data_IF_100569881158
#
_entry.id   IF_100569881158
#
_cell.length_a   1.000
_cell.length_b   1.000
_cell.length_c   1.000
_cell.angle_alpha   90.00
_cell.angle_beta   90.00
_cell.angle_gamma   90.00
#
_symmetry.space_group_name_H-M   'P 1'
#
loop_
_entity.id
_entity.type
_entity.pdbx_description
1 polymer ?
#
# COMPACT_ATOMS: atom_id res chain seq x y z
N UNK A 1 24.86 -25.70 57.05
CA UNK A 1 25.78 -25.09 55.71
C UNK A 1 24.17 -25.40 54.96
N UNK A 2 23.30 -24.58 54.66
CA UNK A 2 22.20 -24.76 53.83
C UNK A 2 22.40 -24.47 52.43
N UNK A 3 21.95 -24.94 51.32
CA UNK A 3 22.48 -24.11 50.13
C UNK A 3 21.50 -23.21 50.03
N UNK A 4 21.96 -21.49 49.99
CA UNK A 4 21.69 -20.31 49.82
C UNK A 4 20.66 -20.57 48.13
N UNK A 5 21.92 -21.45 47.30
CA UNK A 5 21.74 -21.36 45.98
C UNK A 5 20.38 -21.85 45.23
N UNK A 6 19.11 -22.77 45.86
CA UNK A 6 18.38 -22.61 45.29
C UNK A 6 17.12 -22.08 45.19
N UNK A 7 16.87 -21.04 46.17
CA UNK A 7 15.62 -20.31 46.47
C UNK A 7 15.83 -19.10 45.51
N UNK A 8 17.90 -18.56 45.43
CA UNK A 8 17.73 -17.69 44.39
C UNK A 8 17.47 -17.70 42.78
N UNK A 9 18.11 -19.01 42.35
CA UNK A 9 17.40 -19.55 41.20
C UNK A 9 15.79 -19.63 40.93
N UNK A 10 15.02 -19.84 41.86
CA UNK A 10 13.74 -20.01 41.56
C UNK A 10 13.26 -18.75 41.97
N UNK A 11 13.83 -17.79 42.72
CA UNK A 11 13.22 -16.11 42.23
C UNK A 11 13.47 -15.82 41.00
N UNK A 12 14.66 -16.00 40.30
CA UNK A 12 14.93 -15.30 39.07
C UNK A 12 14.02 -16.00 38.24
N UNK A 13 13.62 -16.81 37.94
CA UNK A 13 12.46 -18.20 37.07
C UNK A 13 11.74 -17.29 37.60
N UNK A 14 10.95 -17.33 38.06
CA UNK A 14 9.63 -16.81 39.27
C UNK A 14 9.86 -15.34 38.34
N UNK A 15 10.66 -14.24 39.06
CA UNK A 15 10.91 -12.98 38.21
C UNK A 15 10.56 -12.49 36.61
N UNK A 16 11.28 -13.48 35.74
CA UNK A 16 11.72 -14.11 34.65
C UNK A 16 10.36 -13.94 33.74
N UNK A 17 9.67 -15.12 34.49
CA UNK A 17 8.32 -15.24 34.12
C UNK A 17 7.16 -14.59 33.95
N UNK A 18 7.03 -13.57 35.42
CA UNK A 18 6.61 -12.31 36.00
C UNK A 18 6.66 -11.47 34.67
N UNK A 19 8.10 -11.29 34.04
CA UNK A 19 8.16 -10.09 33.62
C UNK A 19 7.68 -10.34 31.96
N UNK A 20 8.27 -11.33 31.26
CA UNK A 20 7.61 -12.47 30.37
C UNK A 20 6.33 -12.19 30.24
N UNK A 21 5.58 -12.63 31.20
CA UNK A 21 3.85 -12.62 31.09
C UNK A 21 3.44 -11.10 30.91
N UNK A 22 4.14 -10.05 31.78
CA UNK A 22 4.14 -8.79 31.60
C UNK A 22 4.01 -7.97 30.66
N UNK A 23 5.37 -8.83 29.70
CA UNK A 23 5.42 -8.34 28.37
C UNK A 23 4.44 -8.20 27.39
N UNK A 24 3.92 -9.82 27.46
CA UNK A 24 2.72 -10.09 26.74
C UNK A 24 1.55 -9.61 27.07
N UNK A 25 1.31 -9.02 28.46
CA UNK A 25 -0.10 -9.06 28.64
C UNK A 25 -0.20 -7.51 27.99
N UNK A 26 1.16 -6.39 28.46
CA UNK A 26 1.05 -5.21 28.00
C UNK A 26 0.81 -4.98 26.27
N UNK A 27 1.28 -6.22 25.74
CA UNK A 27 1.17 -6.08 23.76
C UNK A 27 -0.46 -5.62 23.44
N UNK A 28 -1.01 -4.85 22.33
CA UNK A 28 -2.22 -4.91 22.47
C UNK A 28 -2.64 -5.59 21.18
N UNK A 29 -2.14 -6.56 20.18
CA UNK A 29 -2.22 -7.59 19.86
C UNK A 29 -2.02 -8.08 20.46
N UNK A 30 -3.20 -9.63 20.05
CA UNK A 30 -3.41 -10.56 20.17
C UNK A 30 -1.91 -11.59 19.75
N UNK A 31 -1.58 -12.19 21.00
CA UNK A 31 -0.23 -12.94 21.00
C UNK A 31 -0.72 -14.23 21.09
N UNK A 32 -0.10 -15.37 20.50
CA UNK A 32 -0.60 -16.67 20.97
C UNK A 32 1.52 -17.53 20.93
N UNK A 33 1.58 -18.09 22.07
CA UNK A 33 3.11 -19.23 22.38
C UNK A 33 2.51 -20.53 22.07
N UNK A 34 2.99 -20.68 21.08
CA UNK A 34 2.84 -21.98 20.58
C UNK A 34 3.69 -23.26 20.87
N UNK A 35 3.43 -24.44 21.78
CA UNK A 35 4.99 -25.34 21.54
C UNK A 35 5.12 -26.12 19.84
N UNK A 36 6.28 -27.36 20.16
CA UNK A 36 6.49 -27.28 18.44
C UNK A 36 5.54 -28.84 18.12
N UNK A 37 4.38 -28.91 18.90
CA UNK A 37 3.15 -29.55 18.49
C UNK A 37 2.22 -28.66 18.10
N UNK A 38 2.08 -27.27 18.29
CA UNK A 38 1.45 -26.01 17.70
C UNK A 38 -0.13 -25.92 19.47
N UNK A 39 0.30 -26.75 20.32
CA UNK A 39 -0.33 -26.34 21.07
C UNK A 39 -0.31 -25.51 22.07
N UNK A 40 -1.24 -24.63 22.31
CA UNK A 40 -0.68 -23.27 23.28
C UNK A 40 -0.62 -23.60 24.31
N UNK A 41 0.57 -23.34 24.94
CA UNK A 41 1.73 -22.86 26.17
C UNK A 41 0.47 -21.77 26.76
N UNK A 42 0.64 -20.63 26.13
CA UNK A 42 0.39 -19.16 27.02
C UNK A 42 -0.43 -18.18 25.44
N UNK A 43 -1.11 -17.11 26.04
CA UNK A 43 -2.06 -16.60 24.76
C UNK A 43 -1.77 -14.70 26.02
N UNK A 44 -1.80 -13.42 25.36
CA UNK A 44 -2.06 -12.64 25.53
C UNK A 44 -3.47 -12.11 25.83
N UNK A 45 -3.50 -11.02 26.47
CA UNK A 45 -4.76 -10.88 27.58
C UNK A 45 -5.70 -10.40 26.01
N UNK A 46 -5.10 -9.65 24.82
CA UNK A 46 -5.63 -8.85 23.41
C UNK A 46 -6.14 -9.94 22.91
N UNK A 47 -5.40 -11.60 23.12
CA UNK A 47 -5.53 -12.64 22.70
C UNK A 47 -7.33 -12.92 22.82
N UNK A 48 -7.75 -13.19 24.29
CA UNK A 48 -9.09 -12.99 24.83
C UNK A 48 -10.03 -12.78 24.42
N UNK A 49 -9.59 -11.41 25.09
CA UNK A 49 -10.29 -10.14 24.79
C UNK A 49 -11.06 -10.37 22.87
N UNK A 50 -10.19 -10.13 22.00
CA UNK A 50 -10.54 -10.48 20.62
C UNK A 50 -11.56 -11.26 19.92
N UNK A 51 -11.00 -12.45 20.62
CA UNK A 51 -11.49 -13.48 20.38
C UNK A 51 -12.46 -14.36 21.08
N UNK A 52 -12.99 -13.70 22.38
CA UNK A 52 -13.82 -13.94 23.60
C UNK A 52 -13.93 -15.56 23.94
N UNK A 53 -12.32 -15.54 24.13
CA UNK A 53 -12.32 -17.37 24.80
C UNK A 53 -11.50 -17.00 26.37
N UNK A 54 -11.65 -17.86 27.07
CA UNK A 54 -10.99 -18.53 28.28
C UNK A 54 -10.06 -18.75 28.14
N UNK A 55 -8.88 -18.87 28.91
CA UNK A 55 -7.36 -19.09 29.20
C UNK A 55 -7.68 -20.69 29.48
N UNK A 56 -8.79 -21.48 29.92
CA UNK A 56 -9.24 -22.70 30.04
C UNK A 56 -9.62 -23.32 29.22
N UNK A 57 -10.18 -22.75 28.07
CA UNK A 57 -10.61 -23.40 26.91
C UNK A 57 -9.22 -22.90 25.70
N UNK A 58 -8.66 -22.83 26.19
CA UNK A 58 -7.31 -22.18 25.24
C UNK A 58 -6.11 -22.86 25.11
N UNK A 59 -5.64 -23.01 26.68
CA UNK A 59 -4.38 -23.55 27.25
C UNK A 59 -4.24 -24.57 26.88
N UNK A 60 -3.33 -25.41 26.34
CA UNK A 60 -2.68 -26.65 26.20
C UNK A 60 -3.74 -27.17 24.96
N UNK A 61 -4.77 -26.54 24.17
CA UNK A 61 -5.06 -27.29 23.54
C UNK A 61 -4.21 -26.85 21.97
N UNK A 62 -4.60 -28.19 20.56
CA UNK A 62 -3.86 -27.78 19.86
C UNK A 62 -4.66 -26.29 18.87
N UNK A 63 -3.85 -25.68 18.72
CA UNK A 63 -4.33 -24.67 17.50
C UNK A 63 -5.30 -24.39 17.02
N UNK A 64 -5.54 -25.39 15.76
CA UNK A 64 -6.72 -25.69 14.72
C UNK A 64 -7.71 -25.87 15.61
N UNK A 65 -7.98 -26.49 17.09
CA UNK A 65 -9.01 -26.98 17.51
C UNK A 65 -9.48 -26.10 18.30
N UNK A 66 -9.18 -24.71 18.27
CA UNK A 66 -9.86 -23.68 19.09
C UNK A 66 -11.06 -23.16 18.82
N UNK A 67 -12.02 -22.24 19.34
CA UNK A 67 -12.99 -22.34 18.76
C UNK A 67 -13.65 -22.85 17.90
N UNK A 68 -14.25 -23.95 18.09
CA UNK A 68 -15.05 -25.17 17.07
C UNK A 68 -14.07 -25.31 16.01
N UNK A 69 -12.77 -25.31 15.62
CA UNK A 69 -11.79 -24.77 14.64
C UNK A 69 -11.68 -24.12 13.69
N UNK A 70 -11.88 -22.93 13.90
CA UNK A 70 -12.19 -21.58 13.21
C UNK A 70 -10.71 -21.22 13.09
N UNK A 71 -9.46 -21.76 13.66
CA UNK A 71 -8.33 -21.96 13.00
C UNK A 71 -7.77 -22.84 12.54
N UNK A 72 -8.56 -23.47 12.19
CA UNK A 72 -8.08 -24.57 10.75
C UNK A 72 -8.06 -24.09 9.92
N UNK A 73 -7.07 -23.32 9.59
CA UNK A 73 -6.91 -22.34 7.80
C UNK A 73 -5.99 -22.76 7.08
N UNK A 74 -6.13 -23.12 5.84
CA UNK A 74 -5.28 -23.69 5.06
C UNK A 74 -3.81 -23.19 5.26
N UNK A 75 -3.75 -21.40 4.99
CA UNK A 75 -3.04 -20.84 5.15
C UNK A 75 -1.82 -20.52 5.88
N UNK A 76 -2.94 -20.69 6.93
CA UNK A 76 -2.38 -20.99 8.60
C UNK A 76 -1.43 -22.17 8.77
N UNK A 77 -1.95 -23.32 8.22
CA UNK A 77 -1.13 -24.59 8.22
C UNK A 77 0.20 -24.36 7.49
N UNK A 78 0.06 -23.71 6.50
CA UNK A 78 0.99 -23.42 5.55
C UNK A 78 2.18 -22.58 6.07
N UNK A 79 1.92 -21.48 7.08
CA UNK A 79 2.60 -20.91 7.56
C UNK A 79 3.51 -21.87 8.86
N UNK A 80 2.71 -22.29 9.46
CA UNK A 80 3.23 -22.84 10.82
C UNK A 80 3.86 -24.25 10.71
N UNK A 81 3.19 -25.14 9.77
CA UNK A 81 4.01 -26.37 9.09
C UNK A 81 5.16 -26.43 8.35
N UNK A 82 5.38 -25.45 7.47
CA UNK A 82 6.23 -25.40 6.00
C UNK A 82 7.14 -24.40 6.37
N UNK A 83 6.63 -22.86 6.40
CA UNK A 83 7.35 -21.83 6.59
C UNK A 83 8.04 -21.48 7.70
N UNK A 84 7.82 -21.78 9.15
CA UNK A 84 8.12 -21.53 9.71
C UNK A 84 9.40 -22.52 10.13
N UNK A 85 8.97 -23.76 10.20
CA UNK A 85 10.24 -24.38 10.28
C UNK A 85 11.22 -24.16 9.56
N UNK A 86 11.33 -23.90 8.00
CA UNK A 86 12.19 -23.59 7.44
C UNK A 86 12.78 -22.79 7.28
N UNK A 87 12.29 -21.52 7.75
CA UNK A 87 12.83 -20.17 7.38
C UNK A 87 13.15 -19.24 9.06
N UNK A 88 12.26 -20.06 10.11
CA UNK A 88 12.44 -19.49 11.61
C UNK A 88 11.56 -18.35 11.33
N UNK A 89 11.04 -17.68 11.19
CA UNK A 89 10.77 -16.36 11.06
C UNK A 89 9.98 -15.76 9.94
N UNK A 90 8.45 -15.46 9.77
CA UNK A 90 7.46 -14.86 8.79
C UNK A 90 6.80 -13.39 9.12
N UNK A 91 6.83 -12.62 8.66
CA UNK A 91 6.32 -11.52 9.17
C UNK A 91 5.73 -11.01 8.02
N UNK A 92 4.15 -10.21 8.38
CA UNK A 92 3.10 -9.64 6.94
C UNK A 92 2.58 -11.08 6.42
N UNK A 93 2.33 -11.83 6.79
CA UNK A 93 1.81 -13.20 6.29
C UNK A 93 0.01 -12.83 6.45
N UNK A 94 -0.62 -12.44 5.64
CA UNK A 94 -1.96 -11.80 5.61
C UNK A 94 -2.67 -13.44 5.16
N UNK A 95 -3.77 -13.42 5.88
CA UNK A 95 -4.79 -14.51 5.72
C UNK A 95 -6.33 -13.86 5.94
N UNK A 96 -7.40 -14.59 5.22
CA UNK A 96 -8.72 -13.82 5.21
C UNK A 96 -9.40 -14.87 5.78
N UNK A 97 -10.65 -14.73 6.41
CA UNK A 97 -10.95 -16.06 7.14
C UNK A 97 -12.42 -15.37 7.47
N UNK A 98 -13.47 -16.34 7.50
CA UNK A 98 -15.03 -16.01 8.29
C UNK A 98 -14.65 -16.56 9.33
N UNK A 99 -14.64 -15.57 10.52
CA UNK A 99 -14.74 -15.92 11.88
C UNK A 99 -16.28 -16.03 12.41
N UNK A 100 -16.76 -17.23 12.89
CA UNK A 100 -17.96 -17.01 13.45
C UNK A 100 -18.53 -15.49 14.29
N UNK A 101 -17.60 -15.17 14.92
CA UNK A 101 -18.15 -14.04 16.11
C UNK A 101 -17.55 -12.94 15.52
N UNK A 102 -16.63 -12.74 14.63
CA UNK A 102 -16.56 -11.84 14.05
C UNK A 102 -16.68 -11.27 12.78
N UNK A 103 -17.28 -12.47 11.55
CA UNK A 103 -17.52 -12.04 10.56
C UNK A 103 -16.15 -11.90 9.73
N UNK A 104 -16.35 -11.79 8.11
CA UNK A 104 -15.26 -12.01 7.46
C UNK A 104 -13.66 -10.67 8.18
N UNK A 105 -12.45 -11.63 8.36
CA UNK A 105 -11.59 -10.48 9.00
C UNK A 105 -10.30 -10.94 7.60
N UNK A 106 -9.63 -10.14 7.57
CA UNK A 106 -8.31 -10.37 7.27
C UNK A 106 -7.41 -10.05 7.97
N UNK A 107 -6.54 -10.78 8.72
CA UNK A 107 -5.39 -10.97 9.74
C UNK A 107 -4.23 -10.97 9.34
N UNK A 108 -3.24 -10.21 9.41
CA UNK A 108 -1.94 -10.28 9.75
C UNK A 108 -0.98 -10.87 10.71
N UNK A 109 -0.35 -12.09 9.93
CA UNK A 109 0.16 -12.58 10.76
C UNK A 109 1.76 -12.40 11.00
N UNK A 110 2.65 -12.38 12.31
CA UNK A 110 3.78 -12.03 12.51
C UNK A 110 4.00 -13.55 13.24
N UNK A 111 4.95 -14.97 12.63
CA UNK A 111 5.35 -15.86 13.10
C UNK A 111 6.94 -15.88 13.42
N UNK A 112 7.53 -16.28 14.79
CA UNK A 112 8.32 -16.37 14.91
C UNK A 112 9.21 -17.87 15.87
N UNK A 113 9.69 -18.37 15.06
CA UNK A 113 10.31 -19.62 15.78
C UNK A 113 11.82 -18.67 16.81
N UNK A 114 11.66 -19.70 18.13
CA UNK A 114 12.27 -19.22 19.42
C UNK A 114 12.95 -20.78 20.16
N UNK A 115 14.68 -20.72 19.74
CA UNK A 115 15.33 -21.54 20.12
C UNK A 115 15.59 -21.78 21.83
N UNK A 116 15.41 -22.15 22.64
CA UNK A 116 16.25 -22.37 24.08
C UNK A 116 17.67 -23.21 24.43
N UNK A 117 18.89 -22.23 24.90
CA UNK A 117 19.80 -22.83 25.18
C UNK A 117 19.36 -23.77 25.65
N UNK A 118 20.06 -24.81 25.27
CA UNK A 118 20.02 -26.46 26.25
C UNK A 118 18.86 -27.10 26.12
N UNK A 119 18.18 -27.07 25.19
CA UNK A 119 16.76 -27.74 25.13
C UNK A 119 16.74 -28.39 23.71
N UNK A 120 15.74 -29.66 23.22
CA UNK A 120 15.18 -29.84 22.07
C UNK A 120 13.84 -29.27 22.09
N UNK A 121 13.38 -28.52 22.76
CA UNK A 121 12.46 -27.44 22.80
C UNK A 121 12.46 -25.80 21.81
N UNK A 122 11.41 -25.85 20.68
CA UNK A 122 11.17 -25.30 20.27
C UNK A 122 9.81 -24.27 20.76
N UNK A 123 9.90 -22.93 20.51
CA UNK A 123 8.59 -22.31 20.80
C UNK A 123 7.90 -21.65 19.45
N UNK A 124 6.82 -21.46 19.21
CA UNK A 124 6.90 -20.03 18.01
C UNK A 124 5.82 -19.78 18.70
N UNK A 125 6.09 -18.06 18.79
CA UNK A 125 5.38 -16.44 19.21
C UNK A 125 4.51 -16.48 17.61
N UNK A 126 3.62 -16.60 17.58
CA UNK A 126 2.43 -16.26 16.95
C UNK A 126 1.24 -14.46 17.24
N UNK A 127 1.93 -13.52 16.53
CA UNK A 127 1.17 -12.20 16.68
C UNK A 127 0.40 -12.34 15.87
N UNK A 128 -0.89 -11.25 15.48
CA UNK A 128 -2.07 -11.53 15.07
C UNK A 128 -2.61 -10.06 14.87
N UNK A 129 -2.88 -9.64 13.90
CA UNK A 129 -3.20 -7.73 13.88
C UNK A 129 -4.47 -7.67 12.67
N UNK A 130 -5.73 -7.35 13.62
CA UNK A 130 -6.67 -7.50 12.44
C UNK A 130 -6.77 -6.17 11.50
N UNK A 131 -6.36 -6.27 10.11
CA UNK A 131 -6.01 -5.50 9.31
C UNK A 131 -7.41 -4.76 8.21
N UNK A 132 -8.21 -5.22 8.79
CA UNK A 132 -9.57 -5.49 8.11
C UNK A 132 -10.22 -3.91 7.34
N UNK A 133 -9.94 -3.03 8.49
CA UNK A 133 -10.37 -2.14 8.10
C UNK A 133 -9.81 -0.89 7.46
N UNK A 134 -8.06 -1.39 7.60
CA UNK A 134 -7.07 -0.60 6.99
C UNK A 134 -7.11 -1.29 5.33
N UNK A 135 -7.08 -2.50 4.97
CA UNK A 135 -7.22 -2.94 3.61
C UNK A 135 -8.35 -2.97 3.00
N UNK A 136 -9.60 -1.99 3.62
CA UNK A 136 -10.59 -1.82 2.65
C UNK A 136 -10.55 -0.27 2.18
N UNK A 137 -10.24 1.11 3.77
CA UNK A 137 -9.91 2.10 3.23
C UNK A 137 -8.26 1.93 1.83
N UNK A 138 -7.84 1.32 1.99
CA UNK A 138 -6.11 1.01 1.00
C UNK A 138 -7.43 1.13 -0.23
N UNK A 139 -7.88 0.03 -0.55
CA UNK A 139 -8.66 -0.55 -1.77
C UNK A 139 -9.42 0.44 -2.28
N UNK A 140 -10.27 1.19 -1.37
CA UNK A 140 -11.12 2.25 -1.62
C UNK A 140 -10.22 3.35 -1.76
N UNK A 141 -9.31 4.27 -1.51
CA UNK A 141 -8.65 5.28 -1.78
C UNK A 141 -7.41 4.75 -3.02
N UNK A 142 -7.25 3.55 -3.64
CA UNK A 142 -6.40 3.26 -4.96
C UNK A 142 -7.57 2.95 -5.77
N UNK A 143 -8.84 2.70 -5.53
CA UNK A 143 -10.07 2.99 -6.68
C UNK A 143 -10.71 4.59 -6.86
N UNK A 144 -10.29 5.36 -5.76
CA UNK A 144 -10.39 6.50 -6.11
C UNK A 144 -9.59 7.53 -6.65
N UNK A 145 -8.23 7.12 -6.56
CA UNK A 145 -7.37 7.44 -7.25
C UNK A 145 -7.57 6.99 -8.98
N UNK A 146 -7.76 5.80 -9.48
CA UNK A 146 -8.00 5.51 -10.34
C UNK A 146 -8.94 5.87 -11.20
N UNK A 147 -10.18 6.50 -10.78
CA UNK A 147 -11.42 7.05 -10.45
C UNK A 147 -10.76 8.58 -11.25
N UNK A 148 -9.97 9.18 -10.27
CA UNK A 148 -9.63 10.75 -10.57
C UNK A 148 -8.60 10.43 -11.59
N UNK A 149 -7.83 10.01 -11.91
CA UNK A 149 -6.89 9.58 -12.69
C UNK A 149 -7.79 9.56 -14.08
N UNK A 150 -8.84 8.51 -14.23
CA UNK A 150 -9.96 8.47 -15.24
C UNK A 150 -10.56 10.17 -16.03
N UNK A 151 -10.90 10.65 -15.05
CA UNK A 151 -11.74 11.68 -15.12
C UNK A 151 -10.78 13.36 -15.52
N UNK A 152 -9.80 13.37 -15.07
CA UNK A 152 -8.34 13.72 -15.41
C UNK A 152 -8.15 13.90 -16.70
N UNK A 153 -7.76 12.69 -17.18
CA UNK A 153 -7.77 12.45 -18.60
C UNK A 153 -9.26 12.92 -19.18
N UNK A 154 -10.57 12.86 -18.88
CA UNK A 154 -11.10 13.15 -19.91
C UNK A 154 -11.42 14.45 -19.84
N UNK A 155 -10.85 14.89 -19.13
CA UNK A 155 -11.40 16.60 -18.95
C UNK A 155 -10.26 17.34 -19.68
N UNK A 156 -9.34 16.85 -19.77
CA UNK A 156 -8.03 17.33 -20.67
C UNK A 156 -8.49 16.71 -22.51
N UNK A 157 -8.81 15.92 -22.62
CA UNK A 157 -9.40 15.82 -24.02
C UNK A 157 -10.58 16.54 -24.21
N UNK A 158 -11.44 17.01 -23.34
CA UNK A 158 -12.15 18.31 -23.57
C UNK A 158 -11.68 19.48 -23.34
N UNK A 159 -10.93 19.57 -23.05
CA UNK A 159 -10.15 20.99 -22.88
C UNK A 159 -9.52 21.08 -24.45
N UNK A 160 -8.89 19.74 -25.09
CA UNK A 160 -8.27 19.87 -26.38
C UNK A 160 -9.53 19.86 -27.38
N UNK A 161 -10.20 19.92 -27.40
CA UNK A 161 -11.37 19.65 -28.01
C UNK A 161 -11.79 21.10 -28.29
N UNK A 162 -11.97 21.75 -27.39
CA UNK A 162 -12.54 23.07 -27.11
C UNK A 162 -11.79 23.87 -27.99
N UNK A 163 -10.28 23.58 -27.42
CA UNK A 163 -9.35 24.69 -27.95
C UNK A 163 -9.43 24.69 -29.21
N UNK A 164 -9.50 23.30 -30.14
CA UNK A 164 -9.56 23.29 -31.80
C UNK A 164 -10.77 23.69 -31.62
N UNK A 165 -12.00 23.77 -31.45
CA UNK A 165 -12.39 24.64 -32.22
C UNK A 165 -12.58 26.48 -31.78
N UNK A 166 -12.42 26.30 -31.01
CA UNK A 166 -12.42 28.17 -30.52
C UNK A 166 -11.19 28.36 -31.70
N UNK A 167 -9.83 27.75 -32.04
CA UNK A 167 -9.00 28.00 -33.15
C UNK A 167 -9.60 28.08 -34.43
N UNK A 168 -10.43 26.72 -34.89
CA UNK A 168 -11.39 26.69 -36.02
C UNK A 168 -12.00 28.29 -36.44
N UNK A 169 -12.51 28.50 -35.34
CA UNK A 169 -13.95 29.68 -35.44
C UNK A 169 -13.00 31.06 -35.34
N UNK A 170 -11.60 31.19 -35.12
CA UNK A 170 -11.34 32.46 -35.53
C UNK A 170 -10.30 32.06 -36.78
N UNK A 171 -10.06 31.22 -37.26
CA UNK A 171 -9.61 30.67 -38.25
C UNK A 171 -10.18 31.61 -39.50
N UNK A 172 -11.72 31.44 -39.35
CA UNK A 172 -12.65 31.24 -40.44
C UNK A 172 -13.07 32.50 -40.18
N UNK A 173 -13.02 33.28 -38.75
CA UNK A 173 -13.20 34.69 -38.89
C UNK A 173 -12.29 35.88 -39.66
N UNK A 174 -10.90 34.71 -39.43
CA UNK A 174 -9.73 35.82 -40.01
C UNK A 174 -10.45 35.97 -41.74
N UNK A 175 -10.67 34.31 -42.47
CA UNK A 175 -11.23 34.39 -43.83
C UNK A 175 -11.59 35.46 -44.09
N UNK A 176 -13.02 36.01 -43.21
CA UNK A 176 -14.24 36.75 -43.68
C UNK A 176 -13.54 38.40 -43.39
N UNK A 177 -12.52 38.18 -43.07
CA UNK A 177 -12.34 39.83 -42.45
C UNK A 177 -11.92 40.24 -43.68
N UNK A 178 -11.98 41.67 -44.60
CA UNK A 178 -11.52 42.55 -45.73
C UNK A 178 -10.28 43.02 -44.83
N UNK A 179 -10.08 43.61 -43.55
CA UNK A 179 -8.79 44.74 -43.42
C UNK A 179 -7.94 43.25 -42.85
N UNK A 180 -6.75 43.76 -43.74
CA UNK A 180 -5.30 42.99 -43.39
C UNK A 180 -4.79 42.81 -42.45
N UNK A 181 -4.63 43.86 -41.74
CA UNK A 181 -4.14 44.05 -40.36
C UNK A 181 -4.91 43.19 -39.47
N UNK A 182 -6.05 43.00 -39.34
CA UNK A 182 -7.22 42.47 -38.59
C UNK A 182 -7.14 41.18 -38.78
N UNK A 183 -6.84 40.48 -39.90
CA UNK A 183 -6.48 39.39 -40.34
C UNK A 183 -5.52 38.34 -39.98
N UNK A 184 -4.07 39.20 -40.15
CA UNK A 184 -2.73 39.05 -39.07
C UNK A 184 -3.36 38.69 -38.29
N UNK A 185 -3.75 39.43 -36.83
CA UNK A 185 -4.10 39.50 -35.63
C UNK A 185 -4.86 38.11 -35.14
N UNK A 186 -5.52 38.03 -35.87
CA UNK A 186 -6.49 36.75 -35.62
C UNK A 186 -5.99 35.42 -35.84
N UNK A 187 -5.08 35.41 -37.18
CA UNK A 187 -3.92 34.43 -37.76
C UNK A 187 -2.67 33.89 -35.93
N UNK A 188 -2.54 35.00 -35.66
CA UNK A 188 -1.79 34.77 -34.59
C UNK A 188 -2.19 34.80 -33.63
N UNK A 189 -3.52 34.94 -32.93
CA UNK A 189 -4.13 34.49 -31.73
C UNK A 189 -4.66 33.16 -32.06
N UNK A 190 -4.80 32.66 -33.68
CA UNK A 190 -5.22 31.11 -33.18
C UNK A 190 -4.18 30.41 -33.52
N UNK A 191 -2.49 30.65 -33.83
CA UNK A 191 -1.16 30.59 -33.74
C UNK A 191 -1.15 29.80 -32.10
N UNK A 192 -1.17 30.97 -31.12
CA UNK A 192 -1.07 30.80 -29.95
C UNK A 192 -1.76 30.09 -29.11
N UNK A 193 -3.58 29.85 -29.57
CA UNK A 193 -4.37 28.89 -29.02
C UNK A 193 -4.03 27.55 -29.54
N UNK A 194 -3.27 27.14 -30.67
CA UNK A 194 -3.01 26.29 -31.24
C UNK A 194 -1.60 25.54 -30.39
N UNK A 195 -0.34 26.44 -29.95
CA UNK A 195 0.64 26.25 -29.39
C UNK A 195 -0.33 25.92 -28.04
N UNK A 196 -0.61 26.40 -27.28
CA UNK A 196 -1.22 25.76 -26.12
C UNK A 196 -1.56 24.79 -26.22
N UNK A 197 -3.08 24.35 -26.76
CA UNK A 197 -3.49 23.03 -26.73
C UNK A 197 -2.04 21.83 -27.19
N UNK A 198 -1.46 21.96 -28.11
CA UNK A 198 -0.11 21.26 -28.02
C UNK A 198 0.91 20.87 -27.25
N UNK A 199 0.75 22.07 -26.24
CA UNK A 199 1.37 21.87 -24.98
C UNK A 199 1.19 21.55 -23.80
N UNK A 200 -0.75 21.44 -23.74
CA UNK A 200 -1.06 20.71 -23.08
C UNK A 200 -1.29 19.21 -23.78
N UNK A 201 -1.66 19.07 -24.46
CA UNK A 201 -1.37 17.55 -25.09
C UNK A 201 -0.51 16.87 -24.96
N UNK A 202 0.48 17.68 -24.66
CA UNK A 202 2.16 16.77 -24.45
C UNK A 202 2.41 16.99 -22.82
N UNK A 203 2.29 17.62 -22.19
CA UNK A 203 2.21 16.91 -21.05
C UNK A 203 1.21 16.19 -19.90
N UNK A 204 0.75 15.65 -20.67
CA UNK A 204 -0.09 14.80 -20.29
C UNK A 204 -0.15 13.33 -21.25
N UNK A 205 0.61 13.22 -22.49
CA UNK A 205 1.51 12.17 -22.72
C UNK A 205 2.34 11.65 -21.87
N UNK A 206 3.05 12.39 -21.29
CA UNK A 206 3.86 12.30 -20.10
C UNK A 206 3.25 11.72 -18.75
N UNK A 207 2.66 11.74 -18.67
CA UNK A 207 1.41 11.83 -16.97
C UNK A 207 1.27 10.93 -16.57
N UNK A 208 1.81 9.35 -16.48
CA UNK A 208 1.70 8.43 -16.12
C UNK A 208 3.00 7.82 -15.11
N UNK A 209 3.79 9.02 -15.00
CA UNK A 209 5.27 8.34 -14.61
C UNK A 209 5.85 9.89 -13.88
N UNK A 210 5.54 10.10 -13.17
CA UNK A 210 5.61 11.55 -12.37
C UNK A 210 7.13 12.49 -12.39
N UNK A 211 7.91 12.06 -13.64
CA UNK A 211 8.92 12.83 -13.90
C UNK A 211 9.02 13.19 -15.75
N UNK A 212 8.59 14.45 -16.04
CA UNK A 212 8.94 15.17 -16.80
C UNK A 212 10.35 15.36 -17.30
N UNK A 213 10.69 15.03 -18.45
CA UNK A 213 12.19 15.35 -18.49
C UNK A 213 12.15 16.29 -19.28
N UNK A 214 12.57 17.42 -19.09
CA UNK A 214 12.48 18.92 -19.45
C UNK A 214 13.47 18.85 -19.93
N UNK A 215 14.29 18.59 -20.76
CA UNK A 215 15.37 18.94 -21.64
C UNK A 215 14.40 18.23 -23.20
N UNK A 216 13.48 17.37 -23.68
CA UNK A 216 13.38 16.96 -24.94
C UNK A 216 11.93 17.82 -24.77
N UNK A 217 11.31 18.44 -23.77
CA UNK A 217 10.15 19.31 -23.64
C UNK A 217 11.01 20.97 -24.70
N UNK A 218 11.89 21.31 -23.33
CA UNK A 218 12.44 22.78 -23.70
C UNK A 218 12.88 22.61 -25.21
N UNK A 219 13.63 21.77 -25.93
CA UNK A 219 14.43 21.59 -27.30
C UNK A 219 13.61 21.75 -28.44
N UNK A 220 11.96 20.95 -28.22
CA UNK A 220 11.24 20.89 -29.30
C UNK A 220 10.19 22.48 -29.33
N UNK A 221 10.06 22.37 -28.45
CA UNK A 221 9.65 24.26 -27.62
C UNK A 221 10.60 25.60 -28.43
N UNK A 222 11.51 24.93 -28.50
CA UNK A 222 13.15 25.73 -29.28
C UNK A 222 12.45 25.70 -30.48
N UNK A 223 12.67 24.63 -30.65
CA UNK A 223 12.65 24.15 -32.57
C UNK A 223 11.47 25.21 -33.20
N UNK A 224 10.16 24.67 -32.09
CA UNK A 224 8.83 25.17 -32.88
C UNK A 224 8.93 26.81 -32.54
N UNK A 225 9.52 27.33 -31.84
CA UNK A 225 9.85 28.64 -31.57
C UNK A 225 10.65 29.59 -32.41
N UNK A 226 11.75 28.91 -33.11
CA UNK A 226 12.53 29.28 -33.88
C UNK A 226 12.29 29.11 -35.25
N UNK A 227 12.03 28.27 -35.69
CA UNK A 227 10.98 28.14 -37.61
C UNK A 227 9.84 29.25 -37.15
N UNK A 228 9.60 30.15 -36.31
CA UNK A 228 8.53 31.30 -36.42
C UNK A 228 9.19 32.44 -36.29
N UNK A 229 10.07 32.20 -35.86
CA UNK A 229 10.81 33.80 -35.69
C UNK A 229 11.87 33.85 -37.21
N UNK A 230 12.54 33.24 -37.71
CA UNK A 230 13.34 33.66 -38.65
C UNK A 230 12.12 34.22 -39.78
N UNK A 231 12.31 35.38 -40.13
CA UNK A 231 11.54 35.63 -41.56
C UNK A 231 13.36 35.66 -42.74
N UNK A 232 12.26 34.61 -43.61
CA UNK A 232 14.06 34.66 -44.94
C UNK A 232 14.26 36.16 -45.50
N UNK A 233 15.51 37.13 -44.98
CA UNK A 233 16.01 37.40 -45.42
C UNK A 233 16.36 37.09 -46.74
N UNK A 234 15.56 37.30 -47.90
CA UNK A 234 16.24 37.47 -49.18
C UNK A 234 17.19 38.28 -49.60
N UNK A 235 18.74 37.91 -49.89
CA UNK A 235 19.38 38.87 -50.28
C UNK A 235 19.46 38.52 -51.60
N UNK A 236 18.62 39.88 -52.09
CA UNK A 236 18.97 40.67 -53.91
C UNK A 236 20.05 40.87 -53.65
N UNK A 237 20.52 40.00 -54.97
CA UNK A 237 21.59 40.29 -55.89
C UNK A 237 21.30 40.16 -57.21
#
# INVERSE_FOLDING_TARGET
MQPTGFREQFTIIADAWALAQGIVDTVHEPVLVLDKGLRVIAASRSFYSAFKVSPEETQGRLLYALGDGQWDIPKLRVLLETIIPEHGVMEGYEVEHEFPDLGHRTMCLNARQVFYEGGADTTILLGMEDVTERRILEREKDELLRQKDVLLEELQHRIANSLQIIASIILLKARAVQSEETRLHLQDAHKRIMSVAAVQKQLHASGASGSIEIAPYLSRLCETLATEVVPVCETGG
#
